data_IF_889587928686
#
_entry.id   IF_889587928686
#
_cell.length_a   1.000
_cell.length_b   1.000
_cell.length_c   1.000
_cell.angle_alpha   90.00
_cell.angle_beta   90.00
_cell.angle_gamma   90.00
#
_symmetry.space_group_name_H-M   'P 1'
#
loop_
_entity.id
_entity.type
_entity.pdbx_description
1 polymer ?
2 non-polymer ?
3 non-polymer ?
4 water ?
#
# COMPACT_ATOMS: atom_id res chain seq x y z
N UNK A 4 -8.44 -4.39 -26.46
CA UNK A 4 -9.16 -5.67 -26.77
C UNK A 4 -9.57 -6.37 -25.48
N UNK A 5 -10.14 -5.60 -24.54
CA UNK A 5 -10.57 -6.14 -23.25
C UNK A 5 -11.99 -6.69 -23.36
N UNK A 6 -12.16 -7.97 -23.01
CA UNK A 6 -13.46 -8.63 -23.10
C UNK A 6 -14.23 -8.74 -21.79
N UNK A 7 -15.46 -9.22 -21.90
CA UNK A 7 -16.32 -9.42 -20.75
C UNK A 7 -16.17 -10.87 -20.33
N UNK A 8 -16.79 -11.24 -19.21
CA UNK A 8 -16.73 -12.61 -18.72
C UNK A 8 -18.05 -12.98 -18.08
N UNK A 9 -18.51 -14.19 -18.36
CA UNK A 9 -19.75 -14.68 -17.80
C UNK A 9 -19.43 -15.83 -16.85
N UNK A 10 -20.02 -15.82 -15.68
CA UNK A 10 -19.79 -16.87 -14.69
C UNK A 10 -21.15 -17.33 -14.20
N UNK A 11 -21.48 -18.58 -14.50
CA UNK A 11 -22.76 -19.15 -14.10
C UNK A 11 -23.94 -18.22 -14.44
N UNK A 12 -23.89 -17.69 -15.65
CA UNK A 12 -24.96 -16.82 -16.20
C UNK A 12 -24.96 -15.42 -15.57
N UNK A 13 -23.90 -15.10 -14.86
CA UNK A 13 -23.71 -13.78 -14.27
C UNK A 13 -22.64 -13.09 -15.11
N UNK A 14 -23.00 -12.01 -15.77
CA UNK A 14 -22.04 -11.36 -16.65
C UNK A 14 -21.28 -10.21 -16.01
N UNK A 15 -20.01 -10.09 -16.39
CA UNK A 15 -19.14 -9.03 -15.91
C UNK A 15 -18.67 -8.25 -17.13
N UNK A 16 -19.19 -7.03 -17.31
CA UNK A 16 -18.84 -6.15 -18.44
C UNK A 16 -17.34 -5.93 -18.48
N UNK A 17 -16.80 -5.76 -19.68
CA UNK A 17 -15.37 -5.54 -19.85
C UNK A 17 -14.92 -4.23 -19.20
N UNK A 18 -15.81 -3.25 -19.21
CA UNK A 18 -15.52 -1.94 -18.65
C UNK A 18 -16.75 -1.41 -17.93
N UNK A 19 -16.55 -0.51 -16.98
CA UNK A 19 -17.66 0.03 -16.23
C UNK A 19 -17.29 1.39 -15.64
N UNK A 20 -18.30 2.16 -15.24
CA UNK A 20 -18.11 3.48 -14.64
C UNK A 20 -19.00 3.63 -13.40
N UNK A 21 -18.41 4.10 -12.31
CA UNK A 21 -19.13 4.27 -11.05
C UNK A 21 -19.78 5.64 -10.85
N UNK A 22 -21.03 5.65 -10.33
CA UNK A 22 -21.83 6.85 -10.04
C UNK A 22 -21.28 7.57 -8.79
N UNK A 23 -20.69 6.78 -7.89
CA UNK A 23 -20.13 7.29 -6.63
C UNK A 23 -18.81 8.02 -6.77
N UNK A 24 -17.94 7.55 -7.65
CA UNK A 24 -16.62 8.15 -7.89
C UNK A 24 -16.54 8.85 -9.28
N UNK A 25 -17.13 8.26 -10.32
CA UNK A 25 -17.09 8.89 -11.62
C UNK A 25 -15.87 8.46 -12.43
N UNK A 26 -15.16 7.45 -11.93
CA UNK A 26 -13.97 6.91 -12.58
C UNK A 26 -14.48 5.74 -13.41
N UNK A 27 -13.60 5.15 -14.21
CA UNK A 27 -13.98 4.01 -15.03
C UNK A 27 -12.98 2.91 -14.71
N UNK A 28 -13.44 1.66 -14.77
CA UNK A 28 -12.62 0.50 -14.44
C UNK A 28 -12.73 -0.58 -15.51
N UNK A 29 -11.68 -1.40 -15.63
CA UNK A 29 -11.69 -2.50 -16.60
C UNK A 29 -11.65 -3.82 -15.84
N UNK A 30 -12.34 -4.82 -16.39
CA UNK A 30 -12.40 -6.14 -15.78
C UNK A 30 -11.02 -6.79 -15.77
N UNK A 31 -10.46 -7.01 -14.60
CA UNK A 31 -9.14 -7.63 -14.52
C UNK A 31 -9.22 -9.13 -14.46
N UNK A 32 -10.36 -9.63 -13.99
CA UNK A 32 -10.56 -11.06 -13.88
C UNK A 32 -11.87 -11.41 -13.20
N UNK A 33 -12.24 -12.68 -13.24
CA UNK A 33 -13.47 -13.15 -12.63
C UNK A 33 -13.29 -14.60 -12.22
N UNK A 34 -14.21 -15.11 -11.41
CA UNK A 34 -14.11 -16.48 -10.95
C UNK A 34 -15.28 -16.81 -10.05
N UNK A 35 -15.16 -17.86 -9.26
CA UNK A 35 -16.25 -18.22 -8.36
C UNK A 35 -15.76 -18.82 -7.05
N UNK A 36 -16.55 -18.61 -6.00
CA UNK A 36 -16.23 -19.10 -4.68
C UNK A 36 -17.35 -20.01 -4.18
N UNK A 37 -17.11 -20.65 -3.03
CA UNK A 37 -18.11 -21.52 -2.47
C UNK A 37 -17.54 -22.38 -1.37
N UNK A 38 -18.20 -23.50 -1.12
CA UNK A 38 -17.78 -24.42 -0.08
C UNK A 38 -17.58 -25.84 -0.63
N UNK A 39 -16.56 -26.53 -0.14
CA UNK A 39 -16.33 -27.91 -0.56
C UNK A 39 -16.96 -28.77 0.53
N UNK A 40 -18.04 -29.46 0.14
CA UNK A 40 -18.80 -30.31 1.03
C UNK A 40 -18.69 -31.77 0.57
N UNK A 41 -18.18 -32.63 1.44
CA UNK A 41 -18.02 -34.05 1.11
C UNK A 41 -17.29 -34.20 -0.23
N UNK A 42 -16.17 -33.48 -0.36
CA UNK A 42 -15.36 -33.54 -1.56
C UNK A 42 -15.93 -32.84 -2.78
N UNK A 43 -17.18 -32.38 -2.67
CA UNK A 43 -17.86 -31.69 -3.76
C UNK A 43 -17.77 -30.18 -3.64
N UNK A 44 -17.46 -29.51 -4.74
CA UNK A 44 -17.39 -28.06 -4.69
C UNK A 44 -18.78 -27.50 -4.85
N UNK A 45 -19.26 -26.80 -3.83
CA UNK A 45 -20.59 -26.20 -3.90
C UNK A 45 -20.47 -24.70 -4.11
N UNK A 46 -20.87 -24.25 -5.30
CA UNK A 46 -20.82 -22.84 -5.68
C UNK A 46 -21.86 -21.94 -5.01
N UNK A 47 -21.42 -20.80 -4.49
CA UNK A 47 -22.34 -19.85 -3.86
C UNK A 47 -22.28 -18.46 -4.47
N UNK A 48 -21.12 -18.06 -4.97
CA UNK A 48 -20.97 -16.73 -5.54
C UNK A 48 -19.99 -16.69 -6.69
N UNK A 49 -20.15 -15.63 -7.46
CA UNK A 49 -19.27 -15.30 -8.57
C UNK A 49 -18.54 -14.03 -8.15
N UNK A 50 -17.32 -13.88 -8.57
CA UNK A 50 -16.56 -12.68 -8.19
C UNK A 50 -15.85 -12.05 -9.37
N UNK A 51 -15.98 -10.73 -9.49
CA UNK A 51 -15.32 -10.00 -10.56
C UNK A 51 -14.45 -8.92 -9.94
N UNK A 52 -13.20 -8.82 -10.38
CA UNK A 52 -12.29 -7.81 -9.86
C UNK A 52 -11.95 -6.76 -10.91
N UNK A 53 -12.38 -5.53 -10.70
CA UNK A 53 -12.10 -4.45 -11.64
C UNK A 53 -10.96 -3.54 -11.17
N UNK A 54 -10.20 -3.02 -12.12
CA UNK A 54 -9.09 -2.12 -11.82
C UNK A 54 -9.33 -0.76 -12.48
N UNK A 55 -8.97 0.30 -11.77
CA UNK A 55 -9.14 1.64 -12.31
C UNK A 55 -8.30 1.72 -13.58
N UNK A 56 -8.76 2.49 -14.56
CA UNK A 56 -8.02 2.62 -15.81
C UNK A 56 -6.54 2.99 -15.61
N UNK A 57 -6.26 3.80 -14.62
CA UNK A 57 -4.88 4.22 -14.36
C UNK A 57 -3.98 3.15 -13.77
N UNK A 58 -4.52 1.95 -13.56
CA UNK A 58 -3.70 0.86 -12.99
C UNK A 58 -2.65 0.38 -13.98
N UNK A 59 -2.96 0.51 -15.27
CA UNK A 59 -2.05 0.08 -16.33
C UNK A 59 -0.73 0.86 -16.31
N UNK A 60 -0.82 2.19 -16.32
CA UNK A 60 0.38 3.03 -16.29
C UNK A 60 1.21 2.69 -15.05
N UNK A 61 0.52 2.48 -13.94
CA UNK A 61 1.17 2.17 -12.68
C UNK A 61 1.90 0.82 -12.71
N UNK A 62 1.23 -0.21 -13.19
CA UNK A 62 1.80 -1.54 -13.27
C UNK A 62 2.79 -1.69 -14.41
N UNK A 63 2.66 -0.84 -15.44
CA UNK A 63 3.52 -0.88 -16.61
C UNK A 63 5.01 -0.82 -16.27
N UNK A 64 5.37 0.03 -15.31
CA UNK A 64 6.75 0.18 -14.91
C UNK A 64 7.44 -1.17 -14.66
N UNK A 65 6.93 -1.90 -13.68
CA UNK A 65 7.51 -3.18 -13.30
C UNK A 65 7.08 -4.42 -14.08
N UNK A 66 5.88 -4.47 -14.63
CA UNK A 66 5.42 -5.74 -15.23
C UNK A 66 5.24 -5.71 -16.75
N UNK A 67 5.53 -4.62 -17.41
CA UNK A 67 5.39 -4.60 -18.88
C UNK A 67 6.36 -5.62 -19.48
N UNK A 68 5.90 -6.34 -20.50
CA UNK A 68 6.74 -7.32 -21.17
C UNK A 68 7.09 -8.62 -20.44
N UNK A 69 6.16 -9.12 -19.64
CA UNK A 69 6.37 -10.38 -18.90
C UNK A 69 5.28 -11.31 -19.42
N UNK A 70 5.58 -12.60 -19.50
CA UNK A 70 4.58 -13.55 -19.97
C UNK A 70 3.57 -13.85 -18.85
N UNK A 71 2.35 -14.17 -19.25
CA UNK A 71 1.28 -14.49 -18.29
C UNK A 71 1.75 -15.54 -17.29
N UNK A 72 2.47 -16.52 -17.80
CA UNK A 72 2.99 -17.61 -16.98
C UNK A 72 3.94 -17.05 -15.93
N UNK A 73 4.72 -16.04 -16.34
CA UNK A 73 5.69 -15.41 -15.47
C UNK A 73 5.04 -14.57 -14.36
N UNK A 74 3.98 -13.84 -14.71
CA UNK A 74 3.28 -13.01 -13.74
C UNK A 74 2.59 -13.89 -12.71
N UNK A 75 1.95 -14.95 -13.18
CA UNK A 75 1.22 -15.86 -12.32
C UNK A 75 2.03 -16.46 -11.16
N UNK A 76 3.31 -16.66 -11.37
CA UNK A 76 4.16 -17.24 -10.33
C UNK A 76 4.91 -16.20 -9.50
N UNK A 77 4.66 -14.92 -9.80
CA UNK A 77 5.32 -13.84 -9.09
C UNK A 77 4.39 -13.20 -8.08
N UNK A 78 4.70 -13.37 -6.79
CA UNK A 78 3.88 -12.79 -5.73
C UNK A 78 3.90 -11.26 -5.74
N UNK A 79 5.08 -10.69 -5.98
CA UNK A 79 5.21 -9.24 -5.99
C UNK A 79 4.25 -8.60 -7.00
N UNK A 80 3.94 -9.32 -8.07
CA UNK A 80 3.04 -8.80 -9.09
C UNK A 80 1.65 -8.61 -8.52
N UNK A 81 1.18 -9.59 -7.75
CA UNK A 81 -0.13 -9.51 -7.14
C UNK A 81 -0.14 -8.51 -5.97
N UNK A 82 1.02 -8.30 -5.36
CA UNK A 82 1.08 -7.34 -4.27
C UNK A 82 0.89 -5.92 -4.83
N UNK A 83 1.35 -5.69 -6.06
CA UNK A 83 1.19 -4.37 -6.67
C UNK A 83 -0.27 -4.15 -7.05
N UNK A 84 -0.94 -5.22 -7.46
CA UNK A 84 -2.34 -5.13 -7.81
C UNK A 84 -3.16 -4.83 -6.56
N UNK A 85 -2.85 -5.53 -5.47
CA UNK A 85 -3.57 -5.37 -4.21
C UNK A 85 -3.34 -4.01 -3.59
N UNK A 86 -2.10 -3.57 -3.54
CA UNK A 86 -1.77 -2.29 -2.92
C UNK A 86 -1.35 -1.14 -3.83
N UNK A 87 -1.51 -1.30 -5.14
CA UNK A 87 -1.15 -0.24 -6.08
C UNK A 87 -1.96 1.04 -5.91
N UNK A 88 -1.39 2.20 -6.29
CA UNK A 88 -2.03 3.51 -6.19
C UNK A 88 -3.17 3.74 -7.19
N UNK A 89 -4.24 2.97 -7.03
CA UNK A 89 -5.42 3.06 -7.88
C UNK A 89 -6.55 2.27 -7.22
N UNK A 90 -7.79 2.58 -7.57
CA UNK A 90 -8.90 1.85 -6.97
C UNK A 90 -9.12 0.49 -7.61
N UNK A 91 -9.56 -0.42 -6.77
CA UNK A 91 -9.98 -1.76 -7.18
C UNK A 91 -11.44 -1.85 -6.84
N UNK A 92 -12.20 -2.44 -7.71
CA UNK A 92 -13.64 -2.56 -7.51
C UNK A 92 -14.01 -4.03 -7.61
N UNK A 93 -14.44 -4.65 -6.50
CA UNK A 93 -14.81 -6.05 -6.53
C UNK A 93 -16.32 -6.21 -6.46
N UNK A 94 -16.88 -6.98 -7.38
CA UNK A 94 -18.32 -7.21 -7.36
C UNK A 94 -18.65 -8.68 -7.20
N UNK A 95 -19.26 -9.03 -6.06
CA UNK A 95 -19.63 -10.41 -5.82
C UNK A 95 -21.12 -10.61 -6.04
N UNK A 96 -21.47 -11.49 -6.98
CA UNK A 96 -22.87 -11.79 -7.27
C UNK A 96 -23.20 -13.21 -6.78
N UNK A 97 -24.37 -13.37 -6.16
CA UNK A 97 -24.78 -14.66 -5.63
C UNK A 97 -25.31 -15.67 -6.64
N UNK A 98 -24.90 -16.93 -6.45
CA UNK A 98 -25.36 -18.03 -7.30
C UNK A 98 -26.46 -18.70 -6.48
N UNK A 99 -26.22 -18.79 -5.18
CA UNK A 99 -27.17 -19.37 -4.23
C UNK A 99 -27.47 -18.29 -3.20
N UNK A 100 -28.72 -18.22 -2.73
CA UNK A 100 -29.13 -17.21 -1.77
C UNK A 100 -28.46 -17.29 -0.41
N UNK A 101 -27.87 -16.17 0.01
CA UNK A 101 -27.20 -16.05 1.30
C UNK A 101 -27.67 -14.76 1.98
N UNK A 102 -27.87 -14.82 3.30
CA UNK A 102 -28.28 -13.63 4.02
C UNK A 102 -27.00 -12.81 4.20
N UNK A 103 -27.13 -11.55 4.55
CA UNK A 103 -25.96 -10.71 4.75
C UNK A 103 -25.03 -11.32 5.77
N UNK A 104 -25.54 -11.76 6.92
CA UNK A 104 -24.67 -12.37 7.95
C UNK A 104 -24.08 -13.73 7.53
N UNK A 105 -24.81 -14.50 6.72
CA UNK A 105 -24.31 -15.80 6.27
C UNK A 105 -23.11 -15.59 5.36
N UNK A 106 -23.25 -14.67 4.40
CA UNK A 106 -22.19 -14.36 3.46
C UNK A 106 -20.98 -13.73 4.13
N UNK A 107 -21.23 -12.69 4.93
CA UNK A 107 -20.17 -11.96 5.61
C UNK A 107 -19.34 -12.72 6.63
N UNK A 108 -19.93 -13.74 7.23
CA UNK A 108 -19.23 -14.53 8.24
C UNK A 108 -17.91 -15.10 7.74
N UNK A 109 -17.93 -15.77 6.58
CA UNK A 109 -16.72 -16.35 6.03
C UNK A 109 -15.74 -15.29 5.51
N UNK A 110 -16.27 -14.22 4.95
CA UNK A 110 -15.41 -13.15 4.44
C UNK A 110 -14.61 -12.54 5.61
N UNK A 111 -15.32 -12.28 6.69
CA UNK A 111 -14.70 -11.67 7.89
C UNK A 111 -13.66 -12.62 8.50
N UNK A 112 -13.95 -13.91 8.44
CA UNK A 112 -13.04 -14.93 8.98
C UNK A 112 -11.72 -14.85 8.23
N UNK A 113 -11.79 -14.91 6.90
CA UNK A 113 -10.59 -14.84 6.09
C UNK A 113 -9.83 -13.53 6.25
N UNK A 114 -10.55 -12.43 6.42
CA UNK A 114 -9.92 -11.12 6.59
C UNK A 114 -9.20 -11.03 7.93
N UNK A 115 -9.84 -11.52 8.98
CA UNK A 115 -9.25 -11.48 10.33
C UNK A 115 -8.00 -12.37 10.42
N UNK A 116 -8.04 -13.52 9.76
CA UNK A 116 -6.90 -14.44 9.78
C UNK A 116 -5.74 -13.74 9.08
N UNK A 117 -6.02 -13.12 7.94
CA UNK A 117 -4.98 -12.41 7.22
C UNK A 117 -4.40 -11.27 8.07
N UNK A 118 -5.28 -10.45 8.63
CA UNK A 118 -4.84 -9.33 9.45
C UNK A 118 -3.98 -9.74 10.63
N UNK A 119 -4.35 -10.83 11.32
CA UNK A 119 -3.57 -11.30 12.45
C UNK A 119 -2.26 -11.87 11.95
N UNK A 120 -2.33 -12.49 10.78
CA UNK A 120 -1.17 -13.10 10.14
C UNK A 120 -0.02 -12.09 9.98
N UNK A 121 -0.32 -10.91 9.45
CA UNK A 121 0.69 -9.88 9.22
C UNK A 121 0.87 -8.88 10.36
N UNK A 122 0.36 -9.20 11.53
CA UNK A 122 0.51 -8.32 12.67
C UNK A 122 -0.21 -6.98 12.62
N UNK A 123 -1.29 -6.87 11.86
CA UNK A 123 -2.03 -5.62 11.80
C UNK A 123 -3.49 -5.83 12.20
N UNK A 124 -3.72 -6.31 13.41
CA UNK A 124 -5.06 -6.54 13.90
C UNK A 124 -5.19 -6.01 15.32
N UNK A 125 -5.24 -4.69 15.44
CA UNK A 125 -5.38 -4.05 16.74
C UNK A 125 -6.84 -3.70 16.98
N UNK A 126 -7.11 -2.91 18.01
CA UNK A 126 -8.47 -2.54 18.31
C UNK A 126 -9.16 -1.87 17.13
N UNK A 127 -8.46 -0.95 16.49
CA UNK A 127 -9.01 -0.22 15.34
C UNK A 127 -9.49 -1.17 14.24
N UNK A 128 -8.67 -2.16 13.89
CA UNK A 128 -9.05 -3.12 12.85
C UNK A 128 -10.24 -3.97 13.31
N UNK A 129 -10.27 -4.29 14.61
CA UNK A 129 -11.38 -5.07 15.17
C UNK A 129 -12.68 -4.28 15.06
N UNK A 130 -12.60 -3.00 15.42
CA UNK A 130 -13.74 -2.10 15.36
C UNK A 130 -14.21 -1.95 13.92
N UNK A 131 -13.25 -1.84 13.01
CA UNK A 131 -13.56 -1.67 11.60
C UNK A 131 -14.24 -2.92 11.07
N UNK A 132 -13.84 -4.09 11.56
CA UNK A 132 -14.44 -5.35 11.12
C UNK A 132 -15.84 -5.52 11.71
N UNK A 133 -16.09 -4.88 12.85
CA UNK A 133 -17.40 -4.94 13.47
C UNK A 133 -18.32 -4.05 12.64
N UNK A 134 -17.80 -2.90 12.20
CA UNK A 134 -18.59 -2.00 11.39
C UNK A 134 -18.89 -2.73 10.08
N UNK A 135 -17.92 -3.50 9.61
CA UNK A 135 -18.08 -4.29 8.39
C UNK A 135 -19.30 -5.20 8.58
N UNK A 136 -19.28 -5.98 9.66
CA UNK A 136 -20.36 -6.91 9.98
C UNK A 136 -21.69 -6.18 10.06
N UNK A 137 -21.68 -5.07 10.78
CA UNK A 137 -22.86 -4.26 10.97
C UNK A 137 -23.53 -3.89 9.64
N UNK A 138 -22.73 -3.62 8.60
CA UNK A 138 -23.27 -3.23 7.30
C UNK A 138 -23.99 -4.32 6.55
N UNK A 139 -23.67 -5.58 6.87
CA UNK A 139 -24.27 -6.73 6.20
C UNK A 139 -25.52 -7.26 6.89
N UNK A 140 -25.65 -7.00 8.19
CA UNK A 140 -26.80 -7.47 8.95
C UNK A 140 -28.20 -7.22 8.38
N UNK A 141 -28.44 -6.02 7.82
CA UNK A 141 -29.78 -5.75 7.27
C UNK A 141 -30.05 -6.20 5.84
N UNK A 142 -29.10 -6.85 5.19
CA UNK A 142 -29.33 -7.26 3.81
C UNK A 142 -29.45 -8.78 3.57
N UNK A 143 -29.98 -9.13 2.41
CA UNK A 143 -30.14 -10.52 2.02
C UNK A 143 -29.79 -10.60 0.55
N UNK A 144 -29.03 -11.62 0.17
CA UNK A 144 -28.63 -11.73 -1.23
C UNK A 144 -29.28 -12.88 -2.02
N UNK A 145 -30.44 -12.63 -2.64
CA UNK A 145 -31.00 -13.76 -3.39
C UNK A 145 -30.16 -13.95 -4.66
N UNK A 146 -30.34 -15.09 -5.36
CA UNK A 146 -29.54 -15.28 -6.58
C UNK A 146 -29.54 -14.03 -7.47
N UNK A 147 -28.36 -13.61 -7.91
CA UNK A 147 -28.29 -12.43 -8.76
C UNK A 147 -27.95 -11.14 -8.01
N UNK A 148 -28.26 -11.09 -6.72
CA UNK A 148 -27.96 -9.90 -5.93
C UNK A 148 -26.44 -9.79 -5.78
N UNK A 149 -25.95 -8.56 -5.69
CA UNK A 149 -24.50 -8.34 -5.62
C UNK A 149 -24.07 -7.44 -4.44
N UNK A 150 -22.79 -7.59 -4.17
CA UNK A 150 -22.06 -6.83 -3.16
C UNK A 150 -20.86 -6.20 -3.86
N UNK A 151 -20.69 -4.92 -3.64
CA UNK A 151 -19.60 -4.17 -4.26
C UNK A 151 -18.62 -3.64 -3.23
N UNK A 152 -17.38 -4.05 -3.37
CA UNK A 152 -16.30 -3.57 -2.52
C UNK A 152 -15.48 -2.54 -3.31
N UNK A 153 -15.45 -1.29 -2.86
CA UNK A 153 -14.66 -0.29 -3.54
C UNK A 153 -13.45 -0.02 -2.65
N UNK A 154 -12.29 -0.51 -3.07
CA UNK A 154 -11.07 -0.34 -2.31
C UNK A 154 -10.37 0.93 -2.79
N UNK A 155 -10.48 1.99 -1.99
CA UNK A 155 -9.83 3.25 -2.34
C UNK A 155 -8.38 3.15 -1.90
N UNK A 156 -7.46 3.69 -2.71
CA UNK A 156 -6.05 3.63 -2.32
C UNK A 156 -5.77 4.53 -1.13
N UNK A 157 -6.76 5.33 -0.74
CA UNK A 157 -6.61 6.24 0.39
C UNK A 157 -6.93 5.56 1.74
N UNK A 158 -6.92 4.23 1.75
CA UNK A 158 -7.19 3.50 2.98
C UNK A 158 -8.64 3.45 3.40
N UNK A 159 -9.54 3.40 2.43
CA UNK A 159 -10.96 3.32 2.71
C UNK A 159 -11.57 2.23 1.86
N UNK A 160 -12.55 1.54 2.43
CA UNK A 160 -13.25 0.47 1.74
C UNK A 160 -14.72 0.87 1.70
N UNK A 161 -15.26 0.99 0.49
CA UNK A 161 -16.66 1.36 0.37
C UNK A 161 -17.50 0.12 0.13
N UNK A 162 -18.67 0.03 0.78
CA UNK A 162 -19.56 -1.11 0.62
C UNK A 162 -20.89 -0.75 -0.02
N UNK A 163 -21.27 -1.48 -1.06
CA UNK A 163 -22.52 -1.25 -1.76
C UNK A 163 -23.25 -2.56 -1.94
N UNK A 164 -24.56 -2.49 -2.07
CA UNK A 164 -25.39 -3.68 -2.25
C UNK A 164 -26.42 -3.41 -3.36
N UNK A 165 -26.59 -4.37 -4.25
CA UNK A 165 -27.55 -4.22 -5.34
C UNK A 165 -28.47 -5.43 -5.45
N UNK A 166 -29.77 -5.20 -5.74
CA UNK A 166 -30.75 -6.27 -5.87
C UNK A 166 -30.34 -7.21 -7.00
N UNK A 167 -29.52 -6.70 -7.91
CA UNK A 167 -29.03 -7.47 -9.04
C UNK A 167 -27.55 -7.18 -9.30
N UNK A 168 -27.19 -6.97 -10.56
CA UNK A 168 -25.80 -6.70 -10.90
C UNK A 168 -25.50 -5.25 -11.31
N UNK A 169 -26.49 -4.37 -11.23
CA UNK A 169 -26.26 -2.97 -11.59
C UNK A 169 -25.69 -2.25 -10.37
N UNK A 170 -24.70 -1.40 -10.62
CA UNK A 170 -24.05 -0.65 -9.56
C UNK A 170 -25.01 0.28 -8.83
N UNK A 171 -25.01 0.21 -7.50
CA UNK A 171 -25.92 1.10 -6.76
C UNK A 171 -25.51 2.56 -6.90
N UNK A 172 -26.43 3.48 -6.62
CA UNK A 172 -26.15 4.91 -6.72
C UNK A 172 -25.33 5.40 -5.53
N UNK A 173 -25.69 4.95 -4.33
CA UNK A 173 -24.99 5.35 -3.11
C UNK A 173 -24.32 4.13 -2.46
N UNK A 174 -23.30 4.38 -1.64
CA UNK A 174 -22.63 3.30 -0.93
C UNK A 174 -23.27 3.16 0.43
N UNK A 175 -23.39 1.93 0.92
CA UNK A 175 -24.01 1.68 2.20
C UNK A 175 -23.12 2.01 3.40
N UNK A 176 -21.81 1.93 3.24
CA UNK A 176 -20.92 2.24 4.35
C UNK A 176 -19.47 2.42 3.91
N UNK A 177 -18.70 3.15 4.72
CA UNK A 177 -17.30 3.40 4.45
C UNK A 177 -16.46 2.91 5.63
N UNK A 178 -15.58 1.95 5.40
CA UNK A 178 -14.72 1.42 6.45
C UNK A 178 -13.39 2.15 6.29
N UNK A 179 -13.14 3.07 7.21
CA UNK A 179 -11.93 3.87 7.19
C UNK A 179 -10.84 3.25 8.05
N UNK A 180 -10.02 2.42 7.42
CA UNK A 180 -8.94 1.74 8.11
C UNK A 180 -8.07 1.17 7.00
N UNK A 181 -6.79 1.52 7.04
CA UNK A 181 -5.85 1.10 6.01
C UNK A 181 -5.72 -0.40 5.82
N UNK A 182 -5.39 -1.11 6.89
CA UNK A 182 -5.21 -2.55 6.84
C UNK A 182 -6.47 -3.30 6.36
N UNK A 183 -7.61 -3.01 6.97
CA UNK A 183 -8.84 -3.65 6.58
C UNK A 183 -9.19 -3.37 5.11
N UNK A 184 -8.94 -2.14 4.65
CA UNK A 184 -9.30 -1.76 3.28
C UNK A 184 -8.79 -2.69 2.19
N UNK A 185 -7.64 -3.33 2.39
CA UNK A 185 -7.14 -4.23 1.36
C UNK A 185 -7.31 -5.71 1.74
N UNK A 186 -7.70 -5.98 2.97
CA UNK A 186 -7.87 -7.36 3.44
C UNK A 186 -8.77 -8.20 2.52
N UNK A 187 -9.92 -7.68 2.17
CA UNK A 187 -10.85 -8.39 1.30
C UNK A 187 -10.22 -8.89 0.00
N UNK A 188 -9.58 -7.99 -0.74
CA UNK A 188 -8.95 -8.40 -2.00
C UNK A 188 -7.77 -9.33 -1.75
N UNK A 189 -7.16 -9.20 -0.58
CA UNK A 189 -6.02 -10.01 -0.17
C UNK A 189 -6.46 -11.48 -0.11
N UNK A 190 -7.62 -11.73 0.47
CA UNK A 190 -8.12 -13.09 0.59
C UNK A 190 -8.61 -13.66 -0.73
N UNK A 191 -8.56 -12.85 -1.78
CA UNK A 191 -9.00 -13.31 -3.10
C UNK A 191 -7.84 -13.57 -4.05
N UNK A 192 -6.80 -12.75 -3.98
CA UNK A 192 -5.66 -12.91 -4.86
C UNK A 192 -4.31 -12.77 -4.16
N UNK A 193 -4.33 -12.71 -2.83
CA UNK A 193 -3.10 -12.62 -2.08
C UNK A 193 -2.37 -13.95 -2.07
N UNK A 194 -1.22 -13.98 -1.41
CA UNK A 194 -0.43 -15.21 -1.35
C UNK A 194 -1.13 -16.40 -0.72
N UNK A 195 -2.03 -16.19 0.21
CA UNK A 195 -2.66 -17.32 0.89
C UNK A 195 -4.10 -17.57 0.46
N UNK A 196 -4.41 -17.17 -0.76
CA UNK A 196 -5.71 -17.45 -1.35
C UNK A 196 -5.53 -18.68 -2.23
N UNK A 197 -6.12 -19.78 -1.82
CA UNK A 197 -5.96 -21.06 -2.53
C UNK A 197 -6.47 -20.99 -3.98
N UNK A 198 -7.70 -20.55 -4.14
CA UNK A 198 -8.33 -20.47 -5.47
C UNK A 198 -7.50 -19.61 -6.42
N UNK A 199 -6.99 -20.21 -7.51
CA UNK A 199 -6.18 -19.46 -8.47
C UNK A 199 -6.91 -18.87 -9.67
N UNK A 200 -8.19 -19.19 -9.82
CA UNK A 200 -8.98 -18.69 -10.96
C UNK A 200 -8.81 -17.18 -11.17
N UNK A 201 -8.97 -16.42 -10.09
CA UNK A 201 -8.85 -14.97 -10.14
C UNK A 201 -7.41 -14.58 -10.50
N UNK A 202 -6.45 -15.19 -9.82
CA UNK A 202 -5.04 -14.90 -10.08
C UNK A 202 -4.67 -15.19 -11.54
N UNK A 203 -5.15 -16.31 -12.07
CA UNK A 203 -4.83 -16.68 -13.45
C UNK A 203 -5.42 -15.67 -14.42
N UNK A 204 -6.68 -15.31 -14.19
CA UNK A 204 -7.34 -14.34 -15.06
C UNK A 204 -6.51 -13.07 -15.17
N UNK A 205 -5.96 -12.63 -14.04
CA UNK A 205 -5.14 -11.42 -13.99
C UNK A 205 -3.86 -11.55 -14.80
N UNK A 206 -3.23 -12.72 -14.71
CA UNK A 206 -2.01 -12.97 -15.44
C UNK A 206 -2.26 -13.07 -16.95
N UNK A 207 -3.39 -13.65 -17.32
CA UNK A 207 -3.72 -13.82 -18.73
C UNK A 207 -4.19 -12.56 -19.44
N UNK A 208 -4.87 -11.68 -18.72
CA UNK A 208 -5.41 -10.46 -19.31
C UNK A 208 -4.53 -9.22 -19.27
N UNK A 209 -3.84 -9.00 -18.16
CA UNK A 209 -2.98 -7.82 -18.01
C UNK A 209 -1.90 -7.58 -19.08
N UNK A 210 -1.05 -8.58 -19.36
CA UNK A 210 0.00 -8.42 -20.36
C UNK A 210 -0.38 -7.60 -21.59
N UNK A 211 -1.56 -7.87 -22.15
CA UNK A 211 -2.03 -7.16 -23.34
C UNK A 211 -2.05 -5.64 -23.12
N UNK A 212 -2.70 -5.21 -22.05
CA UNK A 212 -2.80 -3.80 -21.73
C UNK A 212 -1.46 -3.17 -21.40
N UNK A 213 -0.65 -3.85 -20.59
CA UNK A 213 0.66 -3.32 -20.22
C UNK A 213 1.54 -2.96 -21.42
N UNK A 214 1.33 -3.62 -22.55
CA UNK A 214 2.15 -3.35 -23.73
C UNK A 214 1.75 -2.17 -24.59
N UNK A 215 0.59 -1.58 -24.33
CA UNK A 215 0.16 -0.43 -25.11
C UNK A 215 -0.23 0.74 -24.21
N UNK B 4 2.45 27.27 7.64
CA UNK B 4 2.31 26.48 6.38
C UNK B 4 3.66 25.88 5.98
N UNK B 5 4.01 24.76 6.63
CA UNK B 5 5.26 24.06 6.39
C UNK B 5 6.50 24.91 6.54
N UNK B 6 7.33 24.55 7.51
CA UNK B 6 8.56 25.27 7.75
C UNK B 6 9.76 24.35 7.53
N UNK B 7 10.95 24.94 7.49
CA UNK B 7 12.17 24.18 7.30
C UNK B 7 12.68 23.69 8.66
N UNK B 8 13.51 22.66 8.64
CA UNK B 8 14.07 22.10 9.86
C UNK B 8 15.55 21.79 9.64
N UNK B 9 16.39 22.25 10.56
CA UNK B 9 17.84 22.01 10.47
C UNK B 9 18.26 21.10 11.61
N UNK B 10 19.00 20.05 11.28
CA UNK B 10 19.47 19.10 12.28
C UNK B 10 20.99 19.08 12.24
N UNK B 11 21.62 19.47 13.35
CA UNK B 11 23.07 19.50 13.44
C UNK B 11 23.65 20.25 12.24
N UNK B 12 23.02 21.38 11.89
CA UNK B 12 23.45 22.24 10.78
C UNK B 12 23.07 21.75 9.38
N UNK B 13 22.46 20.56 9.30
CA UNK B 13 22.03 20.00 8.02
C UNK B 13 20.60 20.51 7.77
N UNK B 14 20.47 21.43 6.83
CA UNK B 14 19.18 22.04 6.53
C UNK B 14 18.18 21.18 5.75
N UNK B 15 16.92 21.29 6.13
CA UNK B 15 15.85 20.57 5.45
C UNK B 15 14.81 21.57 4.95
N UNK B 16 14.89 21.93 3.66
CA UNK B 16 13.94 22.89 3.08
C UNK B 16 12.48 22.42 3.22
N UNK B 17 11.58 23.38 3.37
CA UNK B 17 10.16 23.08 3.54
C UNK B 17 9.55 22.36 2.34
N UNK B 18 9.96 22.75 1.15
CA UNK B 18 9.46 22.18 -0.10
C UNK B 18 10.62 21.85 -1.04
N UNK B 19 10.46 20.80 -1.84
CA UNK B 19 11.50 20.43 -2.80
C UNK B 19 10.89 19.83 -4.06
N UNK B 20 11.62 19.92 -5.16
CA UNK B 20 11.17 19.35 -6.41
C UNK B 20 12.28 18.39 -6.83
N UNK B 21 11.91 17.19 -7.25
CA UNK B 21 12.90 16.21 -7.66
C UNK B 21 13.30 16.30 -9.12
N UNK B 22 14.61 16.27 -9.38
CA UNK B 22 15.09 16.33 -10.76
C UNK B 22 14.89 14.98 -11.44
N UNK B 23 14.53 13.97 -10.64
CA UNK B 23 14.32 12.62 -11.15
C UNK B 23 12.87 12.39 -11.58
N UNK B 24 11.94 12.74 -10.71
CA UNK B 24 10.53 12.53 -11.01
C UNK B 24 9.82 13.79 -11.44
N UNK B 25 10.40 14.94 -11.09
CA UNK B 25 9.79 16.21 -11.44
C UNK B 25 8.65 16.53 -10.49
N UNK B 26 8.46 15.67 -9.50
CA UNK B 26 7.40 15.88 -8.53
C UNK B 26 7.90 16.78 -7.43
N UNK B 27 6.97 17.35 -6.67
CA UNK B 27 7.30 18.24 -5.57
C UNK B 27 6.80 17.67 -4.27
N UNK B 28 7.57 17.85 -3.20
CA UNK B 28 7.21 17.32 -1.89
C UNK B 28 7.33 18.40 -0.83
N UNK B 29 6.72 18.16 0.33
CA UNK B 29 6.79 19.09 1.44
C UNK B 29 7.36 18.32 2.62
N UNK B 30 8.07 19.02 3.51
CA UNK B 30 8.68 18.38 4.67
C UNK B 30 7.63 17.91 5.67
N UNK B 31 7.56 16.59 5.85
CA UNK B 31 6.62 16.01 6.78
C UNK B 31 7.20 15.98 8.19
N UNK B 32 8.50 15.82 8.30
CA UNK B 32 9.14 15.79 9.60
C UNK B 32 10.63 15.53 9.50
N UNK B 33 11.36 15.86 10.56
CA UNK B 33 12.81 15.66 10.59
C UNK B 33 13.28 15.27 12.00
N UNK B 34 14.42 14.58 12.07
CA UNK B 34 14.95 14.16 13.35
C UNK B 34 16.35 13.60 13.22
N UNK B 35 16.85 12.91 14.25
CA UNK B 35 18.20 12.34 14.20
C UNK B 35 18.29 10.91 14.73
N UNK B 36 19.28 10.17 14.22
CA UNK B 36 19.55 8.78 14.59
C UNK B 36 21.03 8.62 14.95
N UNK B 37 21.40 7.44 15.46
CA UNK B 37 22.79 7.22 15.81
C UNK B 37 23.04 5.99 16.67
N UNK B 38 23.79 6.19 17.75
CA UNK B 38 24.14 5.11 18.69
C UNK B 38 24.05 5.61 20.14
N UNK B 39 24.78 4.95 21.05
CA UNK B 39 24.77 5.34 22.48
C UNK B 39 26.04 4.84 23.15
N UNK B 40 27.20 5.23 22.59
CA UNK B 40 28.49 4.82 23.13
C UNK B 40 28.82 5.42 24.50
N UNK B 41 28.90 4.54 25.52
CA UNK B 41 29.21 4.94 26.89
C UNK B 41 28.10 5.73 27.59
N UNK B 42 26.85 5.39 27.29
CA UNK B 42 25.72 6.06 27.92
C UNK B 42 25.30 7.41 27.36
N UNK B 43 25.90 7.82 26.24
CA UNK B 43 25.57 9.10 25.62
C UNK B 43 25.32 9.00 24.11
N UNK B 44 24.05 9.02 23.72
CA UNK B 44 23.61 8.93 22.34
C UNK B 44 24.50 9.68 21.35
N UNK B 45 25.40 8.97 20.68
CA UNK B 45 26.29 9.58 19.70
C UNK B 45 25.58 9.73 18.35
N UNK B 46 25.47 10.98 17.90
CA UNK B 46 24.81 11.32 16.65
C UNK B 46 25.61 10.89 15.42
N UNK B 47 24.93 10.28 14.45
CA UNK B 47 25.58 9.83 13.22
C UNK B 47 24.92 10.37 11.95
N UNK B 48 23.61 10.59 12.00
CA UNK B 48 22.89 11.11 10.83
C UNK B 48 21.62 11.87 11.23
N UNK B 49 21.21 12.70 10.31
CA UNK B 49 19.96 13.47 10.40
C UNK B 49 19.01 12.86 9.39
N UNK B 50 17.74 12.84 9.70
CA UNK B 50 16.76 12.23 8.79
C UNK B 50 15.56 13.13 8.57
N UNK B 51 15.12 13.16 7.33
CA UNK B 51 13.97 13.98 6.92
C UNK B 51 13.05 13.19 6.00
N UNK B 52 11.76 13.32 6.26
CA UNK B 52 10.75 12.65 5.46
C UNK B 52 9.90 13.65 4.68
N UNK B 53 9.92 13.53 3.36
CA UNK B 53 9.13 14.41 2.52
C UNK B 53 7.98 13.62 1.92
N UNK B 54 6.82 14.26 1.79
CA UNK B 54 5.66 13.60 1.20
C UNK B 54 5.26 14.40 -0.03
N UNK B 55 4.99 13.69 -1.12
CA UNK B 55 4.59 14.35 -2.35
C UNK B 55 3.43 15.32 -2.05
N UNK B 56 3.32 16.38 -2.83
CA UNK B 56 2.25 17.35 -2.59
C UNK B 56 0.83 16.76 -2.57
N UNK B 57 0.54 15.83 -3.47
CA UNK B 57 -0.79 15.23 -3.51
C UNK B 57 -1.15 14.39 -2.27
N UNK B 58 -0.20 14.17 -1.37
CA UNK B 58 -0.46 13.40 -0.16
C UNK B 58 -1.53 14.07 0.69
N UNK B 59 -1.56 15.40 0.65
CA UNK B 59 -2.54 16.15 1.43
C UNK B 59 -3.99 15.78 1.07
N UNK B 60 -4.33 15.82 -0.21
CA UNK B 60 -5.68 15.47 -0.66
C UNK B 60 -6.01 14.01 -0.31
N UNK B 61 -5.02 13.15 -0.40
CA UNK B 61 -5.19 11.74 -0.09
C UNK B 61 -5.45 11.52 1.40
N UNK B 62 -4.69 12.22 2.24
CA UNK B 62 -4.83 12.07 3.69
C UNK B 62 -5.98 12.86 4.28
N UNK B 63 -6.39 13.93 3.61
CA UNK B 63 -7.47 14.78 4.11
C UNK B 63 -8.75 13.97 4.20
N UNK B 64 -8.90 13.04 3.27
CA UNK B 64 -10.07 12.16 3.19
C UNK B 64 -10.45 11.53 4.53
N UNK B 65 -9.46 11.12 5.32
CA UNK B 65 -9.69 10.48 6.61
C UNK B 65 -9.20 11.24 7.83
N UNK B 66 -8.30 12.17 7.67
CA UNK B 66 -7.70 12.77 8.88
C UNK B 66 -7.95 14.28 9.06
N UNK B 67 -8.65 14.91 8.15
CA UNK B 67 -8.94 16.35 8.34
C UNK B 67 -9.71 16.50 9.66
N UNK B 68 -9.46 17.59 10.38
CA UNK B 68 -10.15 17.83 11.64
C UNK B 68 -9.55 17.20 12.89
N UNK B 69 -8.75 16.14 12.71
CA UNK B 69 -8.09 15.44 13.81
C UNK B 69 -6.92 16.28 14.36
N UNK B 70 -6.77 16.30 15.69
CA UNK B 70 -5.70 17.07 16.30
C UNK B 70 -4.38 16.31 16.26
N UNK B 71 -3.29 17.03 16.51
CA UNK B 71 -1.96 16.44 16.49
C UNK B 71 -1.79 15.33 17.51
N UNK B 72 -2.29 15.55 18.72
CA UNK B 72 -2.16 14.57 19.78
C UNK B 72 -2.89 13.29 19.46
N UNK B 73 -4.06 13.39 18.83
CA UNK B 73 -4.81 12.21 18.50
C UNK B 73 -4.11 11.47 17.36
N UNK B 74 -3.72 12.21 16.32
CA UNK B 74 -3.04 11.61 15.19
C UNK B 74 -1.82 10.83 15.66
N UNK B 75 -1.11 11.38 16.63
CA UNK B 75 0.10 10.73 17.15
C UNK B 75 -0.15 9.35 17.75
N UNK B 76 -1.33 9.14 18.33
CA UNK B 76 -1.64 7.85 18.94
C UNK B 76 -2.53 6.96 18.06
N UNK B 77 -2.54 7.24 16.75
CA UNK B 77 -3.36 6.47 15.81
C UNK B 77 -2.52 5.77 14.75
N UNK B 78 -2.21 4.50 15.00
CA UNK B 78 -1.40 3.73 14.06
C UNK B 78 -1.92 3.76 12.62
N UNK B 79 -3.24 3.82 12.46
CA UNK B 79 -3.82 3.83 11.12
C UNK B 79 -3.41 5.06 10.33
N UNK B 80 -3.19 6.17 11.03
CA UNK B 80 -2.77 7.41 10.39
C UNK B 80 -1.39 7.17 9.74
N UNK B 81 -0.45 6.64 10.51
CA UNK B 81 0.88 6.36 9.99
C UNK B 81 0.89 5.27 8.88
N UNK B 82 -0.06 4.33 8.93
CA UNK B 82 -0.10 3.32 7.88
C UNK B 82 -0.47 3.97 6.54
N UNK B 83 -1.30 5.02 6.59
CA UNK B 83 -1.70 5.74 5.38
C UNK B 83 -0.52 6.56 4.86
N UNK B 84 0.29 7.11 5.77
CA UNK B 84 1.44 7.88 5.33
C UNK B 84 2.46 6.95 4.69
N UNK B 85 2.62 5.77 5.26
CA UNK B 85 3.57 4.79 4.73
C UNK B 85 3.15 4.16 3.42
N UNK B 86 1.88 3.83 3.30
CA UNK B 86 1.41 3.17 2.09
C UNK B 86 0.43 3.97 1.24
N UNK B 87 0.31 5.27 1.51
CA UNK B 87 -0.58 6.12 0.74
C UNK B 87 -0.20 6.17 -0.72
N UNK B 88 -1.16 6.48 -1.61
CA UNK B 88 -0.91 6.55 -3.05
C UNK B 88 -0.13 7.80 -3.49
N UNK B 89 1.05 7.97 -2.92
CA UNK B 89 1.88 9.11 -3.25
C UNK B 89 3.32 8.79 -2.92
N UNK B 90 4.23 9.49 -3.57
CA UNK B 90 5.64 9.24 -3.36
C UNK B 90 6.12 9.83 -2.04
N UNK B 91 7.10 9.15 -1.43
CA UNK B 91 7.70 9.64 -0.20
C UNK B 91 9.18 9.71 -0.54
N UNK B 92 9.89 10.63 0.12
CA UNK B 92 11.30 10.81 -0.13
C UNK B 92 11.98 10.97 1.22
N UNK B 93 12.82 10.00 1.60
CA UNK B 93 13.53 10.09 2.87
C UNK B 93 14.96 10.55 2.58
N UNK B 94 15.45 11.55 3.29
CA UNK B 94 16.81 11.98 3.06
C UNK B 94 17.64 11.84 4.33
N UNK B 95 18.69 11.04 4.23
CA UNK B 95 19.57 10.83 5.35
C UNK B 95 20.86 11.59 5.10
N UNK B 96 21.32 12.31 6.11
CA UNK B 96 22.56 13.08 6.00
C UNK B 96 23.47 12.70 7.15
N UNK B 97 24.74 12.46 6.81
CA UNK B 97 25.73 12.07 7.79
C UNK B 97 26.28 13.21 8.65
N UNK B 98 26.45 12.92 9.94
CA UNK B 98 27.01 13.88 10.87
C UNK B 98 28.47 13.43 11.08
N UNK B 99 28.68 12.12 10.96
CA UNK B 99 30.00 11.50 11.09
C UNK B 99 30.24 10.66 9.84
N UNK B 100 31.48 10.60 9.38
CA UNK B 100 31.79 9.82 8.18
C UNK B 100 31.49 8.35 8.40
N UNK B 101 30.89 7.73 7.40
CA UNK B 101 30.54 6.31 7.46
C UNK B 101 30.66 5.74 6.06
N UNK B 102 31.19 4.53 5.94
CA UNK B 102 31.27 3.94 4.61
C UNK B 102 29.86 3.51 4.23
N UNK B 103 29.69 3.08 2.99
CA UNK B 103 28.37 2.64 2.55
C UNK B 103 27.93 1.45 3.38
N UNK B 104 28.72 0.36 3.38
CA UNK B 104 28.42 -0.86 4.15
C UNK B 104 28.18 -0.57 5.63
N UNK B 105 28.94 0.34 6.18
CA UNK B 105 28.81 0.70 7.58
C UNK B 105 27.44 1.26 7.90
N UNK B 106 27.03 2.29 7.16
CA UNK B 106 25.72 2.92 7.34
C UNK B 106 24.57 1.98 7.06
N UNK B 107 24.65 1.27 5.94
CA UNK B 107 23.57 0.37 5.53
C UNK B 107 23.35 -0.88 6.37
N UNK B 108 24.35 -1.29 7.15
CA UNK B 108 24.23 -2.49 7.98
C UNK B 108 22.97 -2.50 8.83
N UNK B 109 22.85 -1.52 9.72
CA UNK B 109 21.69 -1.46 10.60
C UNK B 109 20.37 -1.30 9.85
N UNK B 110 20.35 -0.42 8.85
CA UNK B 110 19.15 -0.18 8.04
C UNK B 110 18.58 -1.47 7.46
N UNK B 111 19.43 -2.25 6.83
CA UNK B 111 18.99 -3.52 6.22
C UNK B 111 18.52 -4.50 7.28
N UNK B 112 19.12 -4.40 8.45
CA UNK B 112 18.76 -5.26 9.58
C UNK B 112 17.30 -5.04 9.93
N UNK B 113 16.98 -3.79 10.18
CA UNK B 113 15.61 -3.38 10.55
C UNK B 113 14.63 -3.73 9.44
N UNK B 114 15.07 -3.62 8.20
CA UNK B 114 14.21 -3.92 7.05
C UNK B 114 13.90 -5.41 6.99
N UNK B 115 14.93 -6.23 7.11
CA UNK B 115 14.74 -7.67 7.08
C UNK B 115 13.89 -8.11 8.28
N UNK B 116 14.17 -7.54 9.45
CA UNK B 116 13.40 -7.89 10.65
C UNK B 116 11.92 -7.57 10.42
N UNK B 117 11.62 -6.42 9.83
CA UNK B 117 10.24 -6.02 9.57
C UNK B 117 9.56 -6.95 8.56
N UNK B 118 10.22 -7.19 7.43
CA UNK B 118 9.66 -8.04 6.39
C UNK B 118 9.36 -9.46 6.84
N UNK B 119 10.19 -9.97 7.76
CA UNK B 119 9.98 -11.31 8.30
C UNK B 119 8.77 -11.20 9.20
N UNK B 120 8.78 -10.16 10.03
CA UNK B 120 7.69 -9.88 10.94
C UNK B 120 6.34 -9.98 10.22
N UNK B 121 6.09 -9.08 9.27
CA UNK B 121 4.83 -9.11 8.54
C UNK B 121 4.73 -10.30 7.59
N UNK B 122 5.64 -11.25 7.76
CA UNK B 122 5.63 -12.44 6.94
C UNK B 122 5.68 -12.27 5.44
N UNK B 123 6.51 -11.34 4.96
CA UNK B 123 6.64 -11.12 3.51
C UNK B 123 8.13 -11.09 3.13
N UNK B 124 8.85 -12.14 3.50
CA UNK B 124 10.27 -12.21 3.20
C UNK B 124 10.67 -13.45 2.40
N UNK B 125 10.13 -13.57 1.19
CA UNK B 125 10.45 -14.70 0.33
C UNK B 125 11.76 -14.47 -0.40
N UNK B 126 12.00 -15.23 -1.47
CA UNK B 126 13.24 -15.05 -2.21
C UNK B 126 13.36 -13.64 -2.77
N UNK B 127 12.39 -13.25 -3.60
CA UNK B 127 12.38 -11.94 -4.24
C UNK B 127 12.72 -10.82 -3.26
N UNK B 128 12.23 -10.90 -2.03
CA UNK B 128 12.51 -9.87 -1.06
C UNK B 128 13.97 -9.92 -0.64
N UNK B 129 14.50 -11.13 -0.53
CA UNK B 129 15.89 -11.33 -0.13
C UNK B 129 16.84 -10.84 -1.22
N UNK B 130 16.54 -11.16 -2.48
CA UNK B 130 17.37 -10.71 -3.59
C UNK B 130 17.35 -9.19 -3.64
N UNK B 131 16.17 -8.62 -3.40
CA UNK B 131 15.98 -7.18 -3.42
C UNK B 131 16.86 -6.53 -2.35
N UNK B 132 16.90 -7.14 -1.17
CA UNK B 132 17.71 -6.62 -0.08
C UNK B 132 19.19 -6.77 -0.37
N UNK B 133 19.52 -7.72 -1.24
CA UNK B 133 20.91 -7.95 -1.62
C UNK B 133 21.28 -6.87 -2.62
N UNK B 134 20.39 -6.60 -3.56
CA UNK B 134 20.63 -5.58 -4.56
C UNK B 134 20.74 -4.25 -3.83
N UNK B 135 19.98 -4.12 -2.74
CA UNK B 135 19.96 -2.93 -1.90
C UNK B 135 21.35 -2.76 -1.26
N UNK B 136 21.90 -3.88 -0.78
CA UNK B 136 23.21 -3.88 -0.16
C UNK B 136 24.30 -3.49 -1.16
N UNK B 137 24.21 -4.03 -2.38
CA UNK B 137 25.18 -3.77 -3.44
C UNK B 137 25.29 -2.29 -3.77
N UNK B 138 24.16 -1.59 -3.77
CA UNK B 138 24.14 -0.17 -4.10
C UNK B 138 24.95 0.66 -3.10
N UNK B 139 25.01 0.22 -1.85
CA UNK B 139 25.76 0.96 -0.83
C UNK B 139 27.25 0.63 -0.76
N UNK B 140 27.65 -0.48 -1.38
CA UNK B 140 29.05 -0.91 -1.33
C UNK B 140 30.10 0.00 -1.97
N UNK B 141 29.81 0.55 -3.16
CA UNK B 141 30.82 1.42 -3.76
C UNK B 141 30.80 2.86 -3.26
N UNK B 142 30.04 3.12 -2.21
CA UNK B 142 29.90 4.47 -1.70
C UNK B 142 30.47 4.73 -0.31
N UNK B 143 30.82 5.99 -0.05
CA UNK B 143 31.35 6.42 1.24
C UNK B 143 30.71 7.79 1.56
N UNK B 144 30.21 7.96 2.78
CA UNK B 144 29.56 9.21 3.13
C UNK B 144 30.34 10.10 4.07
N UNK B 145 31.04 11.10 3.53
CA UNK B 145 31.78 12.01 4.41
C UNK B 145 30.71 12.80 5.14
N UNK B 146 31.08 13.50 6.23
CA UNK B 146 30.06 14.28 6.94
C UNK B 146 29.40 15.27 6.00
N UNK B 147 28.07 15.28 5.97
CA UNK B 147 27.35 16.19 5.09
C UNK B 147 26.77 15.47 3.88
N UNK B 148 27.37 14.34 3.54
CA UNK B 148 26.89 13.57 2.41
C UNK B 148 25.49 13.05 2.78
N UNK B 149 24.68 12.72 1.77
CA UNK B 149 23.32 12.27 2.01
C UNK B 149 22.90 11.07 1.18
N UNK B 150 21.92 10.32 1.69
CA UNK B 150 21.35 9.18 0.98
C UNK B 150 19.88 9.55 0.80
N UNK B 151 19.34 9.28 -0.38
CA UNK B 151 17.96 9.58 -0.68
C UNK B 151 17.19 8.31 -0.98
N UNK B 152 16.13 8.04 -0.20
CA UNK B 152 15.28 6.88 -0.41
C UNK B 152 14.00 7.40 -1.06
N UNK B 153 13.77 7.04 -2.31
CA UNK B 153 12.59 7.48 -3.02
C UNK B 153 11.60 6.32 -3.08
N UNK B 154 10.52 6.42 -2.30
CA UNK B 154 9.53 5.36 -2.29
C UNK B 154 8.38 5.66 -3.26
N UNK B 155 8.36 4.94 -4.37
CA UNK B 155 7.34 5.11 -5.38
C UNK B 155 6.12 4.29 -4.98
N UNK B 156 4.91 4.85 -5.15
CA UNK B 156 3.70 4.11 -4.79
C UNK B 156 3.50 2.94 -5.77
N UNK B 157 4.33 2.89 -6.80
CA UNK B 157 4.27 1.84 -7.81
C UNK B 157 5.05 0.58 -7.41
N UNK B 158 5.54 0.55 -6.16
CA UNK B 158 6.27 -0.62 -5.70
C UNK B 158 7.74 -0.63 -6.07
N UNK B 159 8.36 0.54 -6.15
CA UNK B 159 9.76 0.64 -6.48
C UNK B 159 10.46 1.48 -5.43
N UNK B 160 11.75 1.21 -5.21
CA UNK B 160 12.52 1.99 -4.25
C UNK B 160 13.75 2.45 -5.00
N UNK B 161 13.91 3.77 -5.12
CA UNK B 161 15.06 4.31 -5.82
C UNK B 161 16.07 4.81 -4.81
N UNK B 162 17.34 4.51 -5.02
CA UNK B 162 18.38 4.95 -4.11
C UNK B 162 19.28 5.97 -4.79
N UNK B 163 19.60 7.03 -4.06
CA UNK B 163 20.45 8.09 -4.59
C UNK B 163 21.40 8.55 -3.50
N UNK B 164 22.64 8.87 -3.89
CA UNK B 164 23.65 9.33 -2.94
C UNK B 164 24.14 10.66 -3.42
N UNK B 165 24.34 11.58 -2.48
CA UNK B 165 24.77 12.92 -2.79
C UNK B 165 25.89 13.39 -1.87
N UNK B 166 26.87 14.13 -2.43
CA UNK B 166 28.02 14.67 -1.71
C UNK B 166 27.57 15.69 -0.67
N UNK B 167 26.47 16.37 -0.96
CA UNK B 167 25.91 17.39 -0.07
C UNK B 167 24.45 17.06 0.21
N UNK B 168 23.62 18.08 0.42
CA UNK B 168 22.21 17.87 0.71
C UNK B 168 21.26 18.03 -0.49
N UNK B 169 21.79 18.20 -1.69
CA UNK B 169 20.93 18.37 -2.86
C UNK B 169 20.60 17.03 -3.51
N UNK B 170 19.41 16.96 -4.10
CA UNK B 170 18.95 15.75 -4.75
C UNK B 170 19.74 15.43 -6.00
N UNK B 171 20.30 14.21 -6.09
CA UNK B 171 21.07 13.85 -7.28
C UNK B 171 20.18 13.88 -8.51
N UNK B 172 20.77 14.14 -9.66
CA UNK B 172 20.03 14.19 -10.91
C UNK B 172 19.69 12.76 -11.37
N UNK B 173 20.53 11.82 -10.99
CA UNK B 173 20.30 10.42 -11.35
C UNK B 173 20.36 9.53 -10.11
N UNK B 174 19.67 8.39 -10.18
CA UNK B 174 19.65 7.47 -9.06
C UNK B 174 20.65 6.34 -9.27
N UNK B 175 21.22 5.86 -8.18
CA UNK B 175 22.19 4.77 -8.24
C UNK B 175 21.52 3.42 -8.50
N UNK B 176 20.38 3.17 -7.87
CA UNK B 176 19.70 1.90 -8.10
C UNK B 176 18.20 2.01 -7.95
N UNK B 177 17.50 1.10 -8.62
CA UNK B 177 16.06 1.02 -8.58
C UNK B 177 15.70 -0.37 -8.10
N UNK B 178 15.12 -0.49 -6.92
CA UNK B 178 14.74 -1.78 -6.41
C UNK B 178 13.26 -2.01 -6.63
N UNK B 179 12.95 -2.91 -7.55
CA UNK B 179 11.56 -3.22 -7.89
C UNK B 179 10.98 -4.35 -7.04
N UNK B 180 10.45 -3.99 -5.88
CA UNK B 180 9.84 -4.96 -4.96
C UNK B 180 8.88 -4.19 -4.07
N UNK B 181 7.61 -4.56 -4.10
CA UNK B 181 6.60 -3.87 -3.32
C UNK B 181 6.85 -3.83 -1.81
N UNK B 182 7.07 -5.00 -1.21
CA UNK B 182 7.29 -5.10 0.23
C UNK B 182 8.49 -4.29 0.68
N UNK B 183 9.58 -4.40 -0.06
CA UNK B 183 10.82 -3.70 0.25
C UNK B 183 10.71 -2.18 0.01
N UNK B 184 9.93 -1.77 -0.99
CA UNK B 184 9.78 -0.36 -1.32
C UNK B 184 9.35 0.48 -0.11
N UNK B 185 8.53 -0.09 0.76
CA UNK B 185 8.06 0.64 1.94
C UNK B 185 8.77 0.25 3.22
N UNK B 186 9.62 -0.77 3.17
CA UNK B 186 10.33 -1.23 4.36
C UNK B 186 11.09 -0.15 5.12
N UNK B 187 11.96 0.59 4.43
CA UNK B 187 12.73 1.64 5.11
C UNK B 187 11.86 2.62 5.90
N UNK B 188 10.87 3.23 5.26
CA UNK B 188 10.00 4.19 5.94
C UNK B 188 9.25 3.52 7.09
N UNK B 189 8.92 2.25 6.89
CA UNK B 189 8.22 1.46 7.90
C UNK B 189 9.06 1.42 9.18
N UNK B 190 10.38 1.31 9.04
CA UNK B 190 11.24 1.25 10.22
C UNK B 190 11.44 2.62 10.86
N UNK B 191 10.94 3.67 10.22
CA UNK B 191 11.09 5.02 10.76
C UNK B 191 9.85 5.62 11.40
N UNK B 192 8.68 5.26 10.91
CA UNK B 192 7.46 5.80 11.47
C UNK B 192 6.41 4.71 11.66
N UNK B 193 6.81 3.48 11.38
CA UNK B 193 5.90 2.36 11.55
C UNK B 193 5.62 2.09 13.01
N UNK B 194 4.73 1.13 13.26
CA UNK B 194 4.36 0.77 14.61
C UNK B 194 5.55 0.37 15.48
N UNK B 195 6.47 -0.40 14.89
CA UNK B 195 7.63 -0.89 15.64
C UNK B 195 8.90 -0.06 15.53
N UNK B 196 8.76 1.25 15.41
CA UNK B 196 9.92 2.12 15.35
C UNK B 196 9.98 2.75 16.73
N UNK B 197 11.14 2.70 17.38
CA UNK B 197 11.27 3.27 18.72
C UNK B 197 11.31 4.79 18.65
N UNK B 198 12.23 5.32 17.87
CA UNK B 198 12.39 6.76 17.69
C UNK B 198 11.06 7.41 17.29
N UNK B 199 10.36 8.05 18.24
CA UNK B 199 9.08 8.70 17.96
C UNK B 199 9.20 10.11 17.39
N UNK B 200 10.42 10.61 17.31
CA UNK B 200 10.68 11.96 16.81
C UNK B 200 9.99 12.29 15.48
N UNK B 201 10.20 11.46 14.47
CA UNK B 201 9.59 11.69 13.18
C UNK B 201 8.07 11.59 13.31
N UNK B 202 7.60 10.58 14.02
CA UNK B 202 6.16 10.40 14.20
C UNK B 202 5.52 11.65 14.83
N UNK B 203 6.22 12.29 15.76
CA UNK B 203 5.71 13.50 16.40
C UNK B 203 5.67 14.68 15.44
N UNK B 204 6.70 14.81 14.63
CA UNK B 204 6.74 15.89 13.64
C UNK B 204 5.54 15.80 12.71
N UNK B 205 5.35 14.62 12.12
CA UNK B 205 4.24 14.39 11.20
C UNK B 205 2.91 14.70 11.85
N UNK B 206 2.79 14.41 13.13
CA UNK B 206 1.56 14.68 13.87
C UNK B 206 1.40 16.17 14.06
N UNK B 207 2.51 16.86 14.28
CA UNK B 207 2.48 18.29 14.51
C UNK B 207 2.17 19.15 13.28
N UNK B 208 2.75 18.81 12.14
CA UNK B 208 2.59 19.69 10.96
C UNK B 208 1.52 19.25 9.95
N UNK B 209 1.06 18.03 10.00
CA UNK B 209 0.05 17.56 9.01
C UNK B 209 -1.31 18.24 9.24
N UNK B 210 -1.81 18.37 10.49
CA UNK B 210 -3.11 18.97 10.73
C UNK B 210 -3.32 20.29 9.98
N UNK B 211 -2.37 21.22 10.13
CA UNK B 211 -2.48 22.51 9.46
C UNK B 211 -2.65 22.35 7.95
N UNK B 212 -1.93 21.40 7.36
CA UNK B 212 -2.02 21.17 5.92
C UNK B 212 -3.27 20.40 5.51
N UNK B 213 -3.90 19.72 6.44
CA UNK B 213 -5.09 18.95 6.09
C UNK B 213 -6.37 19.77 6.19
N UNK B 214 -6.45 20.66 7.17
CA UNK B 214 -7.64 21.48 7.35
C UNK B 214 -7.73 22.62 6.33
N UNK B 215 -6.80 22.64 5.37
CA UNK B 215 -6.77 23.67 4.34
C UNK B 215 -7.94 23.43 3.37
X LIG C 1 -4.54 -0.31 17.64
X LIG C 1 -3.82 -0.88 16.42
X LIG C 1 -3.74 0.82 18.22
X LIG C 1 -4.68 -1.40 18.68
X LIG C 1 -5.89 0.15 17.21
X LIG D 1 -13.59 -14.34 1.26
X LIG D 1 -13.66 -13.65 -0.01
X LIG D 1 -14.74 -13.94 -0.92
X LIG D 1 -15.74 -14.92 -0.58
X LIG D 1 -15.71 -15.61 0.69
X LIG D 1 -14.61 -15.32 1.59
X LIG D 1 -16.89 -15.23 -1.54
X LIG D 1 -17.87 -16.29 -1.06
X LIG D 1 -17.99 -16.28 0.47
X LIG D 1 -16.68 -16.54 1.03
X LIG D 1 -12.58 -14.05 2.12
X LIG D 1 -18.98 -17.34 0.96
X LIG D 1 -19.66 -18.26 0.07
X LIG D 1 -20.58 -19.25 0.59
X LIG D 1 -20.82 -19.34 2.02
X LIG D 1 -20.15 -18.44 2.92
X LIG D 1 -19.23 -17.45 2.40
X LIG D 1 -17.01 -14.69 -2.61
X LIG E 1 8.87 -15.55 -3.25
X LIG E 1 7.90 -16.07 -4.28
X LIG E 1 9.98 -14.82 -3.92
X LIG E 1 9.47 -16.70 -2.45
X LIG E 1 8.12 -14.67 -2.30
#
# INVERSE_FOLDING_TARGET
MAASITAITVENLEYPAVVTSPVTGKSYFLGGAGERGLTIEGNFIKFTAIGVYLEDIAVASLAAKWKGKSSEELLETLDFYRDIISGPFEKLIRGSKIRELSGPEYSRKVMENCVAHLKSVGTYGDAEAEAMQKFAEAFKPVNFPPGASVFYRQSPDGILGLSFSPDTSIPEKEAALIENKAVSSAVLETMIGEHAVSPDLKRCLAARLPALLNEGAFKIGN
MAASITAITVENLEYPAVVTSPVTGKSYFLGGAGERGLTIEGNFIKFTAIGVYLEDIAVASLAAKWKGKSSEELLETLDFYRDIISGPFEKLIRGSKIRELSGPEYSRKVMENCVAHLKSVGTYGDAEAEAMQKFAEAFKPVNFPPGASVFYRQSPDGILGLSFSPDTSIPEKEAALIENKAVSSAVLETMIGEHAVSPDLKRCLAARLPALLNEGAFKIGN
SO4 S O1 O2 O3 O4
DDC C1 C2 C3 C4 C5 C6 C7 C8 C9 O1 O2 C10 C11 C12 C13 C14 C15 O3
SO4 S O1 O2 O3 O4
#
